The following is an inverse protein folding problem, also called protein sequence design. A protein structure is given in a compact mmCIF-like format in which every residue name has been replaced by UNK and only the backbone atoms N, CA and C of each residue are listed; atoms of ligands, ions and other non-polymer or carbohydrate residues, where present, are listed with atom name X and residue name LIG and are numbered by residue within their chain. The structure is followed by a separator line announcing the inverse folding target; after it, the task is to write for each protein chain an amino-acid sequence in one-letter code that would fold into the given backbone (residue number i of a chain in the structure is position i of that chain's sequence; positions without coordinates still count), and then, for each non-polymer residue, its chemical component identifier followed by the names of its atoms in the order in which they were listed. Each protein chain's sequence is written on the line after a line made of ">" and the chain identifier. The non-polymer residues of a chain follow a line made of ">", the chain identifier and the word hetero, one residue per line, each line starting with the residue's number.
data_IF_414025498112
#
_entry.id   IF_414025498112
#
_cell.length_a   1.000
_cell.length_b   1.000
_cell.length_c   1.000
_cell.angle_alpha   90.00
_cell.angle_beta   90.00
_cell.angle_gamma   90.00
#
_symmetry.space_group_name_H-M   'P 1'
#
loop_
_entity.id
_entity.type
_entity.pdbx_description
1 polymer ?
#
# COMPACT_ATOMS: atom_id res chain seq x y z
N UNK A 1 -26.35 12.10 10.12
CA UNK A 1 -25.15 12.27 9.15
C UNK A 1 -24.81 10.65 8.46
N UNK A 2 -24.60 11.36 7.06
CA UNK A 2 -23.90 10.03 6.36
C UNK A 2 -22.86 9.46 6.41
N UNK A 3 -22.53 8.25 6.24
CA UNK A 3 -20.58 8.22 7.06
C UNK A 3 -19.53 9.17 6.25
N UNK A 4 -20.11 9.10 4.70
CA UNK A 4 -19.10 10.42 4.57
C UNK A 4 -18.92 12.02 5.05
N UNK A 5 -20.01 12.23 5.28
CA UNK A 5 -20.54 13.81 6.34
C UNK A 5 -19.91 13.46 7.12
N UNK A 6 -20.31 12.97 8.17
CA UNK A 6 -19.25 12.32 9.73
C UNK A 6 -17.98 12.63 9.12
N UNK A 7 -17.15 11.84 8.28
CA UNK A 7 -15.87 11.68 7.70
C UNK A 7 -15.24 13.26 7.20
N UNK A 8 -15.85 13.64 6.87
CA UNK A 8 -15.85 15.30 6.04
C UNK A 8 -15.80 16.41 6.98
N UNK A 9 -16.74 16.18 7.95
CA UNK A 9 -16.99 16.81 9.39
C UNK A 9 -15.54 16.82 10.11
N UNK A 10 -15.55 15.91 10.27
CA UNK A 10 -14.49 15.40 11.42
C UNK A 10 -12.75 15.96 10.94
N UNK A 11 -12.72 16.05 9.50
CA UNK A 11 -11.38 16.42 9.15
C UNK A 11 -11.42 17.74 9.12
N UNK A 12 -12.56 18.10 8.72
CA UNK A 12 -12.53 19.89 8.51
C UNK A 12 -13.08 20.50 10.15
N UNK A 13 -13.02 19.68 10.78
CA UNK A 13 -12.63 20.02 12.88
C UNK A 13 -14.13 20.65 12.87
N UNK A 14 -15.06 20.42 12.23
CA UNK A 14 -16.40 20.17 12.75
C UNK A 14 -17.20 19.24 13.25
N UNK A 15 -18.11 19.30 14.24
CA UNK A 15 -18.69 18.37 15.08
C UNK A 15 -19.30 17.39 14.45
N UNK A 16 -18.90 16.34 14.30
CA UNK A 16 -19.73 15.02 13.82
C UNK A 16 -20.59 14.77 14.52
N UNK A 17 -21.76 14.01 14.31
CA UNK A 17 -22.91 13.32 14.96
C UNK A 17 -22.10 12.09 16.18
N UNK A 18 -21.19 11.83 15.93
CA UNK A 18 -20.17 10.57 16.44
C UNK A 18 -18.84 10.68 15.85
N UNK A 19 -17.78 9.86 16.74
CA UNK A 19 -16.43 9.73 15.84
C UNK A 19 -16.67 8.84 14.81
N UNK A 20 -15.85 9.64 14.27
CA UNK A 20 -15.68 8.54 12.85
C UNK A 20 -15.24 7.17 13.10
N UNK A 21 -15.23 6.46 12.58
CA UNK A 21 -14.98 4.66 12.55
C UNK A 21 -14.31 4.38 11.20
N UNK A 22 -13.09 3.69 10.97
CA UNK A 22 -12.38 3.36 10.15
C UNK A 22 -12.00 1.35 11.26
N UNK A 23 -11.84 1.09 9.90
CA UNK A 23 -11.39 -0.47 10.44
C UNK A 23 -9.83 -1.05 9.59
N UNK A 24 -9.44 -1.50 10.24
CA UNK A 24 -7.95 -2.33 9.55
C UNK A 24 -7.22 -3.56 10.08
N UNK A 25 -7.53 -4.69 9.32
CA UNK A 25 -7.34 -5.71 10.66
C UNK A 25 -6.13 -6.79 9.46
N UNK A 26 -4.67 -7.51 9.85
CA UNK A 26 -4.71 -8.27 8.82
C UNK A 26 -5.77 -9.64 8.72
N UNK A 27 -5.57 -10.13 7.68
CA UNK A 27 -6.85 -11.16 6.79
C UNK A 27 -6.98 -12.38 7.91
N UNK A 28 -6.12 -12.53 8.72
CA UNK A 28 -6.35 -14.15 9.69
C UNK A 28 -7.65 -13.13 10.54
N UNK A 29 -7.35 -12.14 11.04
CA UNK A 29 -8.26 -11.46 12.03
C UNK A 29 -9.89 -11.12 11.34
N UNK A 30 -9.62 -10.60 10.39
CA UNK A 30 -10.88 -10.82 9.36
C UNK A 30 -11.64 -11.82 9.08
N UNK A 31 -10.57 -13.00 9.02
CA UNK A 31 -11.45 -14.34 8.35
C UNK A 31 -12.38 -14.80 10.09
N UNK A 32 -11.48 -14.52 11.15
CA UNK A 32 -11.94 -14.70 12.25
C UNK A 32 -13.39 -14.54 12.61
N UNK A 33 -13.48 -12.82 12.70
CA UNK A 33 -14.75 -12.35 12.94
C UNK A 33 -15.75 -12.50 11.97
N UNK A 34 -15.69 -13.22 10.56
CA UNK A 34 -16.38 -13.35 9.61
C UNK A 34 -17.05 -14.61 10.31
N UNK A 35 -16.24 -15.83 10.34
CA UNK A 35 -16.88 -16.59 11.15
C UNK A 35 -17.41 -16.77 12.22
N UNK A 36 -16.80 -16.32 13.22
CA UNK A 36 -17.55 -15.64 14.91
C UNK A 36 -18.96 -15.50 14.88
N UNK A 37 -19.53 -14.42 13.67
CA UNK A 37 -20.43 -13.83 13.21
C UNK A 37 -21.75 -14.51 12.05
N UNK A 38 -20.71 -15.57 11.50
CA UNK A 38 -21.30 -16.56 10.31
C UNK A 38 -22.00 -15.69 9.00
N UNK A 39 -20.84 -14.24 8.85
CA UNK A 39 -21.03 -13.32 8.02
C UNK A 39 -20.17 -14.13 6.88
N UNK A 40 -20.73 -14.00 5.86
CA UNK A 40 -20.43 -14.70 3.97
C UNK A 40 -19.87 -13.24 3.15
N UNK A 41 -20.38 -11.75 3.58
CA UNK A 41 -20.11 -10.71 2.93
C UNK A 41 -19.15 -9.76 3.72
N UNK A 42 -18.36 -8.82 3.18
CA UNK A 42 -17.02 -8.18 4.17
C UNK A 42 -17.76 -7.15 4.44
N UNK A 43 -19.18 -6.34 3.80
CA UNK A 43 -20.11 -5.77 3.93
C UNK A 43 -20.82 -5.73 5.47
N UNK A 44 -21.04 -6.99 5.75
CA UNK A 44 -22.02 -7.18 7.12
C UNK A 44 -21.14 -6.71 8.28
N UNK A 45 -19.67 -6.86 8.10
CA UNK A 45 -18.58 -6.65 9.18
C UNK A 45 -18.56 -5.35 9.22
N UNK A 46 -18.67 -4.52 8.14
CA UNK A 46 -18.33 -3.19 7.95
C UNK A 46 -19.88 -1.98 8.37
N UNK A 47 -21.14 -2.62 8.37
CA UNK A 47 -22.24 -2.80 8.83
C UNK A 47 -22.06 -2.87 10.45
N UNK A 48 -21.95 -4.26 10.84
CA UNK A 48 -21.69 -4.72 11.90
C UNK A 48 -20.94 -3.78 13.28
N UNK A 49 -19.93 -3.08 12.62
CA UNK A 49 -19.00 -1.92 13.46
C UNK A 49 -19.42 -0.65 13.29
N UNK A 50 -20.43 -0.66 11.87
CA UNK A 50 -20.89 1.08 11.95
C UNK A 50 -19.55 1.18 11.57
N UNK A 51 -18.66 1.34 10.60
CA UNK A 51 -17.73 1.61 9.72
C UNK A 51 -18.07 2.49 8.79
N UNK A 52 -17.39 3.94 8.87
CA UNK A 52 -17.42 5.19 8.00
C UNK A 52 -16.37 4.96 6.68
N UNK A 53 -15.52 4.46 6.93
CA UNK A 53 -14.34 4.54 6.08
C UNK A 53 -14.07 3.46 4.92
N UNK A 54 -14.15 3.35 3.69
CA UNK A 54 -14.11 2.05 3.09
C UNK A 54 -12.82 2.35 1.87
N UNK A 55 -11.86 1.20 2.14
CA UNK A 55 -10.79 1.33 1.29
C UNK A 55 -10.95 0.72 -0.48
N UNK A 56 -10.90 1.43 -1.04
CA UNK A 56 -11.02 1.07 -2.88
C UNK A 56 -9.38 1.32 -3.32
N UNK A 57 -9.77 0.56 -4.67
CA UNK A 57 -8.65 0.40 -5.80
C UNK A 57 -8.96 -0.34 -6.64
N UNK A 58 -7.99 0.34 -7.72
CA UNK A 58 -8.41 -0.24 -9.57
C UNK A 58 -8.03 -1.62 -9.41
N UNK A 59 -8.64 -2.54 -9.90
CA UNK A 59 -8.29 -3.58 -10.26
C UNK A 59 -7.19 -4.37 -11.02
N UNK A 60 -5.85 -5.09 -10.80
CA UNK A 60 -5.07 -5.59 -11.49
C UNK A 60 -5.39 -6.09 -12.08
N UNK A 61 -5.13 -5.87 -13.40
CA UNK A 61 -4.86 -6.84 -14.86
C UNK A 61 -3.55 -7.17 -15.21
N UNK A 62 -2.46 -6.75 -14.76
CA UNK A 62 -1.15 -6.77 -15.49
C UNK A 62 -0.81 -8.54 -15.60
N UNK A 63 0.50 -8.65 -15.60
CA UNK A 63 0.96 -9.69 -16.05
C UNK A 63 0.80 -10.84 -14.69
N UNK A 64 0.88 -12.28 -14.34
CA UNK A 64 0.42 -13.16 -13.49
C UNK A 64 0.95 -12.70 -12.62
N UNK A 65 0.17 -12.71 -11.57
CA UNK A 65 0.97 -12.50 -10.27
C UNK A 65 1.29 -13.87 -9.80
N UNK A 66 2.88 -14.91 -9.41
CA UNK A 66 2.77 -16.09 -9.09
C UNK A 66 3.02 -16.33 -7.72
N UNK A 67 2.15 -17.41 -7.62
CA UNK A 67 2.09 -17.93 -6.25
C UNK A 67 2.38 -19.80 -5.92
N UNK A 68 3.43 -19.88 -5.58
CA UNK A 68 4.03 -21.69 -5.25
C UNK A 68 4.54 -21.88 -3.88
N UNK A 69 4.78 -23.12 -4.12
CA UNK A 69 5.66 -23.80 -2.29
C UNK A 69 6.78 -23.70 -2.31
N UNK A 70 7.57 -23.12 -1.92
CA UNK A 70 8.65 -23.26 -1.52
C UNK A 70 9.59 -25.30 -0.96
N UNK A 71 10.81 -24.94 -0.58
CA UNK A 71 11.19 -26.68 -0.78
C UNK A 71 10.72 -26.86 1.05
N UNK A 72 10.25 -25.92 1.96
CA UNK A 72 9.76 -26.10 2.98
C UNK A 72 8.37 -25.82 3.46
N UNK A 73 7.39 -26.48 1.70
CA UNK A 73 6.26 -25.90 1.98
C UNK A 73 5.53 -25.05 2.38
N UNK A 74 6.29 -23.65 2.52
CA UNK A 74 5.61 -22.52 2.82
C UNK A 74 5.13 -21.88 1.55
N UNK A 75 4.10 -21.25 1.52
CA UNK A 75 3.77 -20.09 0.56
C UNK A 75 4.85 -19.10 -0.11
N UNK A 76 4.90 -19.24 -1.61
CA UNK A 76 5.27 -17.66 -1.69
C UNK A 76 4.90 -17.09 -2.79
N UNK A 77 4.46 -16.11 -2.66
CA UNK A 77 3.81 -15.13 -3.20
C UNK A 77 4.62 -13.72 -4.32
N UNK A 78 4.57 -13.68 -5.27
CA UNK A 78 5.43 -12.40 -6.31
C UNK A 78 4.45 -11.45 -6.35
N UNK A 79 4.82 -10.05 -5.55
CA UNK A 79 4.35 -9.12 -5.84
C UNK A 79 4.28 -8.34 -7.05
N UNK A 80 3.63 -7.54 -7.86
CA UNK A 80 3.31 -6.68 -9.22
C UNK A 80 4.74 -6.10 -9.20
N UNK A 81 4.90 -5.62 -8.27
CA UNK A 81 6.42 -4.70 -8.04
C UNK A 81 7.60 -6.12 -8.32
N UNK A 82 7.33 -6.95 -8.42
CA UNK A 82 8.50 -8.19 -8.24
C UNK A 82 8.86 -8.53 -7.51
N UNK A 83 9.10 -7.88 -6.59
CA UNK A 83 9.04 -8.76 -4.54
C UNK A 83 8.64 -10.02 -4.42
N UNK A 84 9.61 -10.69 -3.13
CA UNK A 84 8.26 -12.29 -3.20
C UNK A 84 8.29 -11.81 -1.69
N UNK A 85 7.51 -12.39 -0.99
CA UNK A 85 7.22 -12.52 0.21
C UNK A 85 6.81 -13.94 0.79
N UNK A 86 7.03 -14.59 1.43
CA UNK A 86 6.99 -15.96 2.46
C UNK A 86 6.37 -16.07 3.63
N UNK A 87 4.79 -16.90 3.41
CA UNK A 87 4.15 -16.84 4.77
C UNK A 87 4.97 -17.58 5.81
N UNK A 88 4.75 -16.64 6.57
CA UNK A 88 5.64 -17.38 8.13
C UNK A 88 3.90 -17.22 9.08
N UNK A 89 3.50 -18.48 9.49
CA UNK A 89 2.68 -19.31 10.28
C UNK A 89 3.35 -19.29 11.74
N UNK A 90 2.50 -18.48 12.62
CA UNK A 90 2.92 -18.24 14.08
C UNK A 90 1.70 -19.05 14.98
N UNK A 91 1.50 -19.14 15.91
CA UNK A 91 0.61 -19.73 16.85
C UNK A 91 -0.36 -18.56 17.04
N UNK A 92 -0.73 -17.89 16.55
CA UNK A 92 -1.10 -16.64 17.05
C UNK A 92 -1.91 -16.03 15.22
N UNK A 93 -0.86 -15.99 14.76
CA UNK A 93 -1.11 -15.18 13.06
C UNK A 93 -0.64 -16.17 11.74
N UNK A 94 -0.53 -15.48 10.62
CA UNK A 94 0.13 -15.70 9.26
C UNK A 94 0.14 -14.68 8.89
N UNK A 95 1.51 -14.20 8.28
CA UNK A 95 2.04 -12.67 7.66
C UNK A 95 3.30 -12.87 6.98
N UNK A 96 3.01 -12.44 5.81
CA UNK A 96 4.38 -12.29 4.96
C UNK A 96 5.31 -11.82 5.32
N UNK A 97 6.52 -12.17 5.39
CA UNK A 97 7.70 -11.74 5.17
C UNK A 97 8.80 -11.70 4.13
N UNK A 98 8.97 -10.41 3.56
CA UNK A 98 9.98 -10.61 1.94
C UNK A 98 11.01 -11.05 2.32
N UNK A 99 11.07 -12.00 1.03
CA UNK A 99 12.58 -13.23 0.94
C UNK A 99 13.09 -13.12 -0.17
N UNK A 100 12.42 -12.20 -0.98
CA UNK A 100 13.35 -11.91 -2.18
C UNK A 100 12.99 -10.43 -2.31
N UNK A 101 14.29 -9.46 -2.97
CA UNK A 101 14.59 -8.12 -3.20
C UNK A 101 15.26 -7.70 -4.29
N UNK A 102 14.05 -7.82 -5.73
CA UNK A 102 14.58 -7.43 -6.60
C UNK A 102 15.40 -6.27 -7.42
N UNK A 103 16.24 -5.72 -6.81
CA UNK A 103 16.97 -4.84 -6.70
C UNK A 103 18.06 -4.69 -5.59
N UNK A 104 18.50 -5.72 -4.68
CA UNK A 104 19.64 -6.17 -4.00
C UNK A 104 20.54 -5.81 -4.86
N UNK A 105 21.88 -5.37 -4.38
CA UNK A 105 23.67 -5.61 -5.02
C UNK A 105 22.88 -4.72 -6.04
N UNK A 106 22.28 -3.74 -6.49
CA UNK A 106 22.48 -2.28 -7.21
C UNK A 106 23.25 -1.42 -6.77
N UNK A 107 24.41 -0.93 -7.43
CA UNK A 107 25.24 0.37 -7.49
C UNK A 107 25.35 1.26 -8.40
N UNK A 108 24.37 1.08 -9.63
CA UNK A 108 24.25 2.15 -10.61
C UNK A 108 22.84 2.15 -11.12
N UNK A 109 22.67 3.45 -11.69
CA UNK A 109 21.51 3.42 -12.49
C UNK A 109 21.31 2.98 -13.56
N UNK A 110 23.00 1.89 -14.23
CA UNK A 110 22.63 0.89 -15.01
C UNK A 110 22.17 -0.20 -14.86
N UNK A 111 23.02 -0.49 -13.77
CA UNK A 111 22.51 -2.36 -12.90
C UNK A 111 21.24 -2.06 -12.92
N UNK A 112 20.36 -1.32 -12.10
CA UNK A 112 19.18 -0.69 -11.77
C UNK A 112 18.44 -1.08 -13.16
N UNK A 113 18.56 -0.37 -14.63
CA UNK A 113 17.67 -0.55 -15.58
C UNK A 113 18.54 -1.98 -16.58
N UNK A 114 19.41 -2.59 -16.19
CA UNK A 114 19.74 -4.07 -16.72
C UNK A 114 18.43 -4.99 -15.48
N UNK A 115 18.68 -4.83 -14.41
CA UNK A 115 18.03 -5.64 -13.62
C UNK A 115 16.57 -5.89 -13.66
N UNK A 116 15.72 -4.53 -13.35
CA UNK A 116 14.27 -4.31 -12.96
C UNK A 116 13.32 -3.53 -14.05
N UNK A 117 12.31 -4.09 -14.07
CA UNK A 117 11.70 -3.36 -14.69
C UNK A 117 10.56 -2.86 -13.47
N UNK A 118 10.34 -1.37 -13.58
CA UNK A 118 9.06 -0.90 -12.92
C UNK A 118 7.79 -1.31 -13.40
N UNK A 119 6.57 -1.46 -12.48
CA UNK A 119 5.54 -1.85 -12.93
C UNK A 119 4.65 -0.64 -13.75
N UNK A 120 3.84 -0.87 -14.42
CA UNK A 120 3.46 -0.25 -15.66
C UNK A 120 1.99 0.52 -15.04
N UNK A 121 1.33 1.45 -14.89
CA UNK A 121 0.09 2.26 -14.75
C UNK A 121 -1.27 1.53 -15.58
N UNK A 122 -0.59 0.71 -16.62
CA UNK A 122 -1.68 0.25 -17.62
C UNK A 122 -1.99 -1.02 -17.09
N UNK A 123 -1.26 -1.69 -15.81
CA UNK A 123 -1.63 -2.91 -15.38
C UNK A 123 -2.61 -2.85 -14.43
N UNK A 124 -3.68 -1.69 -14.16
CA UNK A 124 -4.58 -1.26 -13.60
C UNK A 124 -6.60 -1.13 -14.57
N UNK A 125 -7.06 -1.52 -14.02
CA UNK A 125 -8.40 -0.99 -14.55
C UNK A 125 -8.99 0.14 -13.81
N UNK A 126 -9.09 0.91 -13.80
CA UNK A 126 -9.19 2.32 -13.38
C UNK A 126 -10.83 2.23 -13.54
N UNK A 127 -11.42 2.10 -14.67
CA UNK A 127 -12.79 1.71 -14.61
C UNK A 127 -13.75 1.12 -13.76
N UNK A 128 -12.91 -0.01 -12.89
CA UNK A 128 -13.65 -0.90 -11.97
C UNK A 128 -13.59 0.33 -10.73
N UNK A 129 -12.92 1.48 -10.40
CA UNK A 129 -13.28 1.91 -9.20
C UNK A 129 -14.84 2.57 -9.16
N UNK A 130 -15.57 2.98 -10.74
CA UNK A 130 -16.67 3.24 -10.85
C UNK A 130 -17.92 2.53 -9.84
N UNK A 131 -17.79 1.11 -10.15
CA UNK A 131 -18.40 -0.17 -9.11
C UNK A 131 -18.07 0.10 -7.78
N UNK A 132 -17.01 0.00 -7.90
CA UNK A 132 -16.72 0.29 -6.35
C UNK A 132 -17.38 1.57 -5.64
N UNK A 133 -17.17 2.49 -6.31
CA UNK A 133 -18.14 3.94 -5.68
C UNK A 133 -19.60 3.83 -5.78
N UNK A 134 -19.82 3.35 -6.80
CA UNK A 134 -21.49 3.03 -6.95
C UNK A 134 -22.09 2.16 -5.32
N UNK A 135 -21.12 0.94 -4.90
CA UNK A 135 -21.47 0.30 -4.11
C UNK A 135 -21.55 0.63 -2.93
N UNK A 136 -20.63 1.89 -2.54
CA UNK A 136 -20.72 2.73 -1.41
C UNK A 136 -21.21 3.94 -1.39
N UNK A 137 -22.04 4.27 -1.62
CA UNK A 137 -22.56 5.69 -1.79
C UNK A 137 -22.63 6.71 -1.05
N UNK A 138 -22.64 6.54 0.39
CA UNK A 138 -22.71 6.96 1.78
C UNK A 138 -21.56 7.01 2.69
N UNK A 139 -20.82 5.91 2.37
CA UNK A 139 -19.19 5.66 2.58
C UNK A 139 -17.99 6.68 2.38
N UNK A 140 -17.67 7.75 3.58
CA UNK A 140 -15.86 8.31 2.76
C UNK A 140 -15.67 6.65 2.13
N UNK A 141 -14.93 7.09 0.95
CA UNK A 141 -13.93 6.12 0.38
C UNK A 141 -12.21 6.93 0.70
N UNK A 142 -11.58 6.13 1.04
CA UNK A 142 -10.26 6.18 1.18
C UNK A 142 -9.23 5.22 0.26
N UNK A 143 -8.12 5.85 -0.57
CA UNK A 143 -7.58 5.66 -1.19
C UNK A 143 -5.85 5.68 -0.99
N UNK A 144 -4.93 4.77 -1.00
CA UNK A 144 -3.50 4.70 -0.86
C UNK A 144 -2.45 3.50 -0.55
N UNK A 145 -1.75 3.29 -0.77
CA UNK A 145 -0.40 2.53 -0.20
C UNK A 145 1.16 2.85 0.55
N UNK A 146 1.81 2.13 0.41
CA UNK A 146 2.78 2.26 1.19
C UNK A 146 3.52 3.55 -0.07
N UNK A 147 3.58 4.85 1.06
CA UNK A 147 5.00 5.63 0.05
C UNK A 147 6.33 5.35 -0.43
N UNK A 148 7.22 5.98 -0.53
CA UNK A 148 8.46 5.72 -1.68
C UNK A 148 9.48 4.85 -0.55
N UNK A 149 9.64 5.19 0.65
CA UNK A 149 10.63 4.58 1.50
C UNK A 149 10.15 3.34 1.95
N UNK A 150 9.02 3.47 2.49
CA UNK A 150 8.24 1.98 2.82
C UNK A 150 8.29 0.97 1.46
N UNK A 151 7.77 1.63 0.04
CA UNK A 151 7.78 0.73 -0.68
C UNK A 151 9.47 0.07 -1.36
N UNK A 152 10.35 1.11 -1.46
CA UNK A 152 11.51 0.75 -1.86
C UNK A 152 12.34 -0.64 -0.37
N UNK A 153 11.84 -0.62 0.48
CA UNK A 153 12.56 -1.59 1.48
C UNK A 153 11.86 -3.00 1.05
N UNK A 154 10.86 -3.21 0.11
CA UNK A 154 10.68 -4.62 -0.43
C UNK A 154 11.51 -4.21 -1.53
N UNK A 155 11.92 -3.39 -2.52
CA UNK A 155 12.64 -3.59 -3.62
C UNK A 155 14.02 -3.88 -2.95
N UNK A 156 14.74 -3.18 -2.36
CA UNK A 156 16.06 -3.05 -2.12
C UNK A 156 15.95 -3.55 0.14
N UNK A 157 17.08 -4.52 0.98
CA UNK A 157 17.23 -5.00 1.81
C UNK A 157 17.43 -3.45 2.59
N UNK A 158 16.38 -3.05 3.63
CA UNK A 158 16.95 -1.88 3.89
C UNK A 158 18.36 -1.20 4.75
N UNK A 159 18.93 -2.11 4.60
CA UNK A 159 20.61 -1.67 5.16
C UNK A 159 21.43 -1.40 3.84
N UNK A 160 21.04 -2.13 2.63
CA UNK A 160 21.79 -1.86 1.55
C UNK A 160 21.72 -0.54 0.78
N UNK A 161 19.48 -0.30 1.09
CA UNK A 161 19.32 1.02 0.68
C UNK A 161 19.93 2.20 1.54
N UNK A 162 20.22 2.05 2.75
CA UNK A 162 20.98 3.32 3.49
C UNK A 162 22.47 3.25 3.06
N UNK A 163 22.84 2.00 2.85
CA UNK A 163 24.21 1.85 1.91
C UNK A 163 24.57 2.97 0.38
N UNK A 164 23.36 3.01 -0.15
CA UNK A 164 22.99 3.43 -1.95
C UNK A 164 22.88 4.50 -1.06
N UNK A 165 22.34 5.29 -0.66
CA UNK A 165 21.91 6.60 0.09
C UNK A 165 22.96 7.45 0.06
N UNK A 166 23.87 6.24 0.43
CA UNK A 166 25.93 7.33 1.02
C UNK A 166 26.55 7.02 -0.17
N UNK A 167 27.00 6.36 -0.64
CA UNK A 167 27.98 5.57 -1.72
C UNK A 167 27.28 6.25 -3.46
N UNK A 168 25.97 5.80 -2.96
CA UNK A 168 25.29 6.12 -4.90
C UNK A 168 24.65 6.90 -4.96
N UNK A 169 24.18 8.58 -4.14
CA UNK A 169 22.72 9.08 -4.02
C UNK A 169 21.94 9.26 -5.42
N UNK A 170 22.66 8.97 -6.18
CA UNK A 170 22.25 9.65 -7.79
C UNK A 170 21.18 7.97 -7.87
N UNK A 171 22.06 7.19 -7.55
CA UNK A 171 21.00 6.01 -7.97
C UNK A 171 19.78 5.49 -6.83
N UNK A 172 20.26 5.83 -6.05
CA UNK A 172 18.76 5.81 -4.64
C UNK A 172 18.02 7.09 -4.97
N UNK A 173 18.62 7.65 -5.39
CA UNK A 173 17.26 9.28 -6.53
C UNK A 173 16.23 8.50 -7.65
N UNK A 174 17.02 7.82 -8.25
CA UNK A 174 16.53 7.71 -9.43
C UNK A 174 15.69 6.26 -8.96
N UNK A 175 15.57 5.16 -8.50
CA UNK A 175 14.76 4.56 -7.67
C UNK A 175 13.45 4.87 -7.20
N UNK A 176 13.46 6.18 -6.05
CA UNK A 176 12.56 6.98 -5.88
C UNK A 176 11.84 7.23 -6.71
N UNK A 177 12.30 8.34 -7.55
CA UNK A 177 11.90 9.03 -8.46
C UNK A 177 10.60 8.34 -9.58
N UNK A 178 11.84 7.03 -10.23
CA UNK A 178 10.93 5.99 -10.73
C UNK A 178 9.39 5.65 -10.01
N UNK A 179 9.23 5.38 -8.91
CA UNK A 179 8.19 5.19 -8.23
C UNK A 179 7.41 5.93 -7.94
N UNK A 180 7.80 7.52 -7.90
CA UNK A 180 7.13 8.49 -7.48
C UNK A 180 6.38 8.82 -9.06
N UNK A 181 7.04 8.39 -10.17
CA UNK A 181 6.83 8.91 -11.22
C UNK A 181 4.85 7.76 -11.61
N UNK A 182 5.71 6.15 -11.41
CA UNK A 182 4.76 4.97 -11.20
C UNK A 182 3.08 5.55 -10.42
N UNK A 183 3.34 6.14 -9.21
CA UNK A 183 2.41 6.28 -8.38
C UNK A 183 1.33 7.74 -8.68
N UNK A 184 2.00 9.19 -9.12
CA UNK A 184 1.90 9.89 -9.27
C UNK A 184 0.43 9.61 -10.69
N UNK A 185 0.93 8.35 -11.82
CA UNK A 185 0.51 8.51 -12.84
C UNK A 185 -1.00 7.31 -12.27
N UNK A 186 -0.85 6.52 -11.70
CA UNK A 186 -1.65 5.52 -11.04
C UNK A 186 -2.60 6.48 -10.43
N UNK A 187 -2.29 7.61 -9.23
CA UNK A 187 -3.06 8.16 -8.69
C UNK A 187 -4.15 9.17 -9.66
N UNK A 188 -3.32 10.06 -10.67
CA UNK A 188 -4.01 10.94 -11.67
C UNK A 188 -5.49 10.06 -12.29
N UNK A 189 -4.87 8.78 -12.63
CA UNK A 189 -5.82 8.04 -13.60
C UNK A 189 -7.13 7.71 -12.89
N UNK A 190 -6.55 7.13 -11.34
CA UNK A 190 -7.90 6.95 -10.20
C UNK A 190 -8.77 8.21 -10.29
N UNK A 191 -8.77 9.40 -10.23
CA UNK A 191 -9.35 10.74 -10.01
C UNK A 191 -9.86 11.17 -11.00
N UNK A 192 -8.83 10.82 -12.05
CA UNK A 192 -10.19 11.01 -13.88
C UNK A 192 -11.23 9.66 -13.52
N UNK A 193 -10.87 8.72 -13.24
CA UNK A 193 -11.99 7.16 -13.42
C UNK A 193 -13.24 7.87 -12.82
N UNK A 194 -12.96 8.56 -11.28
CA UNK A 194 -14.13 8.47 -10.59
C UNK A 194 -13.95 10.07 -9.52
N UNK A 195 -13.86 11.24 -10.53
CA UNK A 195 -14.00 12.52 -10.29
C UNK A 195 -14.72 12.89 -9.20
N UNK A 196 -13.82 13.30 -7.77
CA UNK A 196 -14.41 13.99 -6.93
C UNK A 196 -15.15 12.69 -5.88
N UNK A 197 -14.60 11.66 -6.22
CA UNK A 197 -15.87 10.60 -5.50
C UNK A 197 -14.56 9.66 -4.22
N UNK A 198 -13.74 9.82 -4.74
CA UNK A 198 -12.32 9.71 -3.12
C UNK A 198 -12.48 10.91 -2.71
N UNK A 199 -12.69 10.64 -0.81
CA UNK A 199 -12.32 11.41 -0.27
C UNK A 199 -11.37 11.49 0.74
N UNK A 200 -10.51 10.07 0.60
CA UNK A 200 -9.57 10.34 1.76
C UNK A 200 -7.82 9.95 0.63
N UNK A 201 -6.71 10.72 0.43
CA UNK A 201 -5.82 10.05 -0.22
C UNK A 201 -5.08 9.77 1.09
N UNK A 202 -4.41 8.76 1.36
CA UNK A 202 -3.60 8.39 2.35
C UNK A 202 -2.18 7.19 2.08
N UNK A 203 -1.15 8.16 1.05
CA UNK A 203 -0.02 7.37 1.13
C UNK A 203 0.99 7.46 2.62
N UNK A 204 1.27 6.32 3.12
CA UNK A 204 1.87 6.06 4.09
C UNK A 204 3.38 5.46 4.67
N UNK A 205 4.18 6.20 4.81
CA UNK A 205 5.54 5.67 5.05
C UNK A 205 6.28 5.67 6.58
N UNK A 206 7.19 4.83 6.67
CA UNK A 206 7.26 4.55 7.67
C UNK A 206 9.05 5.02 8.21
N UNK A 207 8.97 6.04 8.71
CA UNK A 207 10.49 6.88 8.46
C UNK A 207 11.10 6.36 10.12
N UNK A 208 10.34 5.88 11.27
CA UNK A 208 10.61 5.73 12.49
C UNK A 208 10.33 4.51 13.24
N UNK A 209 11.55 4.21 14.23
CA UNK A 209 11.21 3.56 15.38
C UNK A 209 10.70 3.81 16.43
N UNK A 210 10.06 2.86 17.14
CA UNK A 210 9.76 3.10 18.83
C UNK A 210 10.17 4.40 19.53
N UNK A 211 11.71 4.43 19.37
CA UNK A 211 12.35 5.68 20.42
C UNK A 211 13.57 6.90 18.94
N UNK A 212 13.46 5.94 17.95
CA UNK A 212 14.20 7.75 17.16
C UNK A 212 13.77 7.57 15.86
N UNK A 213 14.42 8.28 14.77
CA UNK A 213 14.43 7.97 13.27
C UNK A 213 15.31 7.22 13.25
N UNK A 214 14.71 6.69 11.45
CA UNK A 214 15.94 5.60 10.87
C UNK A 214 17.21 6.18 10.15
N UNK A 215 16.73 7.45 10.19
CA UNK A 215 17.59 8.11 9.07
C UNK A 215 17.49 9.95 9.77
N UNK A 216 18.80 10.52 9.79
CA UNK A 216 18.88 11.90 9.84
C UNK A 216 17.71 12.90 9.56
N UNK A 217 17.23 13.76 9.61
CA UNK A 217 16.51 15.17 9.24
C UNK A 217 16.94 15.09 7.75
N UNK A 218 18.16 15.06 7.57
CA UNK A 218 19.06 15.94 6.26
C UNK A 218 18.56 14.99 5.36
N UNK A 219 18.93 13.88 5.90
CA UNK A 219 18.77 12.67 4.56
C UNK A 219 17.67 12.85 4.64
N UNK A 220 16.44 12.99 5.02
CA UNK A 220 14.99 12.90 4.90
C UNK A 220 14.50 14.24 4.12
N UNK A 221 15.43 14.96 4.31
CA UNK A 221 15.21 16.45 3.21
C UNK A 221 15.64 15.74 1.94
N UNK A 222 16.86 15.61 2.05
CA UNK A 222 17.65 15.40 0.57
C UNK A 222 16.76 14.10 -0.17
N UNK A 223 15.97 13.18 0.01
CA UNK A 223 15.55 11.98 -0.54
C UNK A 223 14.16 11.77 -0.33
N UNK A 224 13.44 12.39 0.06
CA UNK A 224 11.96 12.65 0.36
C UNK A 224 11.04 13.97 0.85
N UNK A 225 11.98 14.90 0.61
CA UNK A 225 11.09 16.04 0.42
C UNK A 225 10.97 16.66 -0.56
N UNK A 226 10.82 16.70 -1.52
CA UNK A 226 10.67 17.35 -2.82
C UNK A 226 9.33 16.63 -3.37
#
# INVERSE_FOLDING_TARGET
>A
MTSRERVRAAILHQNPDRVPAAFEAVGTVNRKLMEHYGFTDYDQLLEKYEIDVVPVGPRYIGPELLSWKNEKGETVTKSFWGFETTEHVTDIDTYGVTTFFPLNGVESIEDVKEKYTFPDPDWFDYDSLKEQCARYPDKALIMGHEGPFQMVTFLIEMDQFFMLMVDAPETAKYILDKMVEFELEYYRRCFEAVSGRIDILRPHDDYGTQISLLFSVDMWREFFQE
#
